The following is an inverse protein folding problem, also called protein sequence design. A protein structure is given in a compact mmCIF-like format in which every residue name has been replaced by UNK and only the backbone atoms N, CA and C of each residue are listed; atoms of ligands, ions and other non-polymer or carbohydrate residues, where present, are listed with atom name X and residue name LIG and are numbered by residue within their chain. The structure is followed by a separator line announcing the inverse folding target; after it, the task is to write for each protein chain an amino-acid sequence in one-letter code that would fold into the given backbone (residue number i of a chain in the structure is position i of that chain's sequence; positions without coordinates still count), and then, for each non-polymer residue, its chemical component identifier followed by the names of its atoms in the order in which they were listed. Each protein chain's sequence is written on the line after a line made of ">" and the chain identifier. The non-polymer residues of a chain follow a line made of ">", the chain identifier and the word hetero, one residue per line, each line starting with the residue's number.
data_IF_767443969622
#
_entry.id   IF_767443969622
#
_cell.length_a   1.000
_cell.length_b   1.000
_cell.length_c   1.000
_cell.angle_alpha   90.00
_cell.angle_beta   90.00
_cell.angle_gamma   90.00
#
_symmetry.space_group_name_H-M   'P 1'
#
loop_
_entity.id
_entity.type
_entity.pdbx_description
1 polymer ?
#
# COMPACT_ATOMS: atom_id res chain seq x y z
N UNK A 1 14.41 2.15 1.38
CA UNK A 1 13.81 1.10 0.56
C UNK A 1 13.13 1.55 -0.85
N UNK A 2 14.00 0.82 -2.09
CA UNK A 2 13.23 1.57 -2.98
C UNK A 2 12.19 1.14 -3.90
N UNK A 3 11.76 1.55 -4.66
CA UNK A 3 10.36 1.61 -5.39
C UNK A 3 10.13 2.67 -6.51
N UNK A 4 10.49 1.62 -7.38
CA UNK A 4 10.53 1.99 -8.94
C UNK A 4 8.74 2.13 -9.68
N UNK A 5 8.45 2.82 -10.39
CA UNK A 5 6.93 3.48 -10.47
C UNK A 5 6.58 2.65 -11.66
N UNK A 6 5.72 2.09 -12.06
CA UNK A 6 5.13 1.41 -13.10
C UNK A 6 5.03 1.79 -14.64
N UNK A 7 5.71 3.10 -15.10
CA UNK A 7 5.88 4.02 -16.04
C UNK A 7 7.53 3.64 -16.53
N UNK A 8 8.31 3.08 -15.30
CA UNK A 8 9.70 2.88 -15.74
C UNK A 8 10.90 4.44 -15.33
N UNK A 9 10.06 5.41 -15.14
CA UNK A 9 11.05 6.30 -14.83
C UNK A 9 11.28 6.97 -13.78
N UNK A 10 10.55 7.13 -12.71
CA UNK A 10 10.91 7.49 -11.39
C UNK A 10 11.51 6.03 -10.10
N UNK A 11 12.39 6.61 -9.58
CA UNK A 11 12.86 5.93 -8.21
C UNK A 11 12.33 6.50 -7.11
N UNK A 12 11.58 6.13 -6.04
CA UNK A 12 11.33 6.76 -4.77
C UNK A 12 12.45 5.80 -4.10
N UNK A 13 13.05 6.57 -3.22
CA UNK A 13 13.85 6.14 -2.43
C UNK A 13 13.96 6.62 -1.13
N UNK A 14 13.15 5.70 0.16
CA UNK A 14 13.02 5.60 1.22
C UNK A 14 14.36 5.69 2.75
N UNK A 15 14.65 6.43 3.11
CA UNK A 15 15.65 6.42 3.88
C UNK A 15 15.16 6.93 5.37
N UNK A 16 16.65 6.74 6.14
CA UNK A 16 15.91 6.15 7.59
C UNK A 16 16.53 7.57 8.25
N UNK A 17 16.95 8.80 7.53
CA UNK A 17 16.84 10.07 8.06
C UNK A 17 16.99 10.80 6.56
N UNK A 18 15.81 11.58 6.57
CA UNK A 18 14.95 11.86 7.75
C UNK A 18 14.11 10.44 7.46
N UNK A 19 13.26 10.02 8.50
CA UNK A 19 12.96 8.54 8.39
C UNK A 19 11.44 8.77 7.64
N UNK A 20 11.47 7.70 6.82
CA UNK A 20 10.60 7.44 5.39
C UNK A 20 10.19 8.89 5.06
N UNK A 21 11.33 9.63 4.53
CA UNK A 21 11.09 10.72 3.55
C UNK A 21 11.51 9.85 2.08
N UNK A 22 9.96 10.50 0.79
CA UNK A 22 11.03 10.34 -0.15
C UNK A 22 11.71 10.98 -0.87
N UNK A 23 12.90 10.44 -1.91
CA UNK A 23 14.01 11.19 -2.56
C UNK A 23 13.27 10.58 -3.51
N UNK A 24 12.71 11.01 -4.69
CA UNK A 24 12.03 10.72 -5.86
C UNK A 24 13.55 11.57 -7.12
N UNK A 25 14.26 10.14 -7.30
CA UNK A 25 15.00 9.69 -8.32
C UNK A 25 14.43 9.97 -9.54
N UNK A 26 14.60 10.65 -10.72
CA UNK A 26 14.31 10.76 -12.19
C UNK A 26 15.56 9.75 -12.79
N UNK A 27 15.50 8.68 -13.83
CA UNK A 27 16.53 8.34 -14.63
C UNK A 27 16.66 8.88 -15.19
N UNK A 28 15.77 9.61 -15.79
CA UNK A 28 16.16 10.33 -17.48
C UNK A 28 16.77 11.65 -17.12
N UNK A 29 17.01 11.89 -15.89
CA UNK A 29 17.25 13.60 -15.47
C UNK A 29 18.78 13.07 -14.82
N UNK A 30 19.07 11.99 -14.09
CA UNK A 30 19.72 11.64 -13.52
C UNK A 30 20.20 12.35 -11.62
N UNK A 31 19.11 12.80 -11.60
CA UNK A 31 18.96 13.62 -9.96
C UNK A 31 17.65 13.52 -9.43
N UNK A 32 17.79 13.97 -8.22
CA UNK A 32 16.90 13.56 -7.13
C UNK A 32 15.94 15.19 -7.38
N UNK A 33 14.90 14.72 -8.16
CA UNK A 33 14.02 15.89 -8.26
C UNK A 33 12.60 16.50 -7.53
N UNK A 34 12.73 15.68 -6.31
CA UNK A 34 11.78 15.76 -5.16
C UNK A 34 12.07 15.23 -4.11
N UNK A 35 11.87 15.86 -2.65
CA UNK A 35 12.12 14.98 -1.33
C UNK A 35 10.62 15.56 -0.86
N UNK A 36 10.48 14.65 0.01
CA UNK A 36 9.28 14.92 1.49
C UNK A 36 10.10 15.26 2.41
N UNK A 37 9.35 15.47 3.38
CA UNK A 37 9.45 15.30 5.00
C UNK A 37 10.03 13.84 5.74
N UNK A 38 9.05 12.93 5.10
CA UNK A 38 8.85 11.83 5.62
C UNK A 38 8.20 12.27 7.35
N UNK A 39 8.60 10.99 8.09
CA UNK A 39 7.68 11.44 9.75
C UNK A 39 8.82 11.99 10.53
N UNK A 40 8.00 13.49 11.21
CA UNK A 40 6.80 13.33 11.18
C UNK A 40 5.38 13.76 10.24
N UNK A 41 5.36 13.75 8.97
CA UNK A 41 5.24 14.04 7.75
C UNK A 41 4.13 13.18 7.46
N UNK A 42 3.87 12.95 5.98
CA UNK A 42 3.27 11.96 5.37
C UNK A 42 4.60 10.69 4.81
N UNK A 43 4.18 9.36 5.53
CA UNK A 43 5.73 8.89 5.45
C UNK A 43 5.22 8.02 3.50
N UNK A 44 6.55 7.53 3.31
CA UNK A 44 7.07 7.27 1.95
C UNK A 44 7.17 5.22 2.43
N UNK A 45 6.77 4.92 3.04
CA UNK A 45 6.72 3.33 3.01
C UNK A 45 6.05 2.54 2.65
N UNK A 46 5.81 1.11 2.46
CA UNK A 46 4.60 0.60 2.68
C UNK A 46 3.74 0.54 1.40
N UNK A 47 4.39 1.71 0.53
CA UNK A 47 3.25 2.45 -0.35
C UNK A 47 3.55 1.11 -2.03
N UNK A 48 1.87 0.93 -2.65
CA UNK A 48 2.00 0.24 -3.71
C UNK A 48 2.52 0.95 -4.87
N UNK A 49 3.30 0.83 -6.16
CA UNK A 49 3.74 1.13 -7.03
C UNK A 49 2.84 1.04 -8.08
N UNK A 50 2.32 2.15 -8.64
CA UNK A 50 1.52 2.23 -10.00
C UNK A 50 2.42 3.02 -11.29
N UNK A 51 1.82 3.36 -12.32
CA UNK A 51 2.20 4.03 -13.16
C UNK A 51 2.00 5.33 -12.95
N UNK A 52 3.23 6.29 -12.56
CA UNK A 52 3.12 7.91 -12.20
C UNK A 52 2.41 7.89 -11.09
N UNK A 53 2.23 7.14 -10.00
CA UNK A 53 1.70 7.25 -9.07
C UNK A 53 2.30 6.56 -7.76
N UNK A 54 2.23 6.26 -6.76
CA UNK A 54 2.20 5.79 -5.25
C UNK A 54 1.57 5.72 -4.68
N UNK A 55 0.49 4.73 -3.83
CA UNK A 55 -0.46 4.99 -2.89
C UNK A 55 0.03 4.61 -1.84
N UNK A 56 -0.05 5.26 -0.48
CA UNK A 56 0.28 5.28 0.92
C UNK A 56 -1.01 5.12 1.66
N UNK A 57 -0.38 5.56 2.94
CA UNK A 57 -1.12 5.64 3.68
C UNK A 57 -0.62 6.51 4.96
N UNK A 58 -1.45 7.82 5.35
CA UNK A 58 -0.81 8.39 6.76
C UNK A 58 -0.90 8.06 7.87
N UNK A 59 -0.10 7.39 8.57
CA UNK A 59 -0.65 6.80 9.64
C UNK A 59 -0.37 8.13 10.83
N UNK A 60 0.35 9.29 10.46
CA UNK A 60 0.61 10.30 11.46
C UNK A 60 -0.63 11.03 11.75
N UNK A 61 -1.58 10.56 11.22
CA UNK A 61 -3.22 11.57 11.38
C UNK A 61 -3.34 10.69 12.44
N UNK A 62 -4.59 11.06 13.92
CA UNK A 62 -5.11 10.16 14.55
C UNK A 62 -5.99 9.16 13.46
N UNK A 63 -6.19 8.21 14.32
CA UNK A 63 -6.69 7.06 13.76
C UNK A 63 -8.72 7.30 14.16
N UNK A 64 -9.34 6.90 12.56
CA UNK A 64 -8.61 6.34 11.35
C UNK A 64 -7.91 6.63 10.44
N UNK A 65 -6.89 6.56 9.87
CA UNK A 65 -5.86 6.96 9.11
C UNK A 65 -6.70 7.35 7.73
N UNK A 66 -5.77 7.90 6.78
CA UNK A 66 -6.63 8.11 5.39
C UNK A 66 -5.31 8.08 4.27
N UNK A 67 -5.92 7.39 3.23
CA UNK A 67 -5.00 7.17 1.85
C UNK A 67 -4.48 8.57 1.74
N UNK A 68 -3.28 7.97 0.65
CA UNK A 68 -2.11 9.54 -0.07
C UNK A 68 -2.06 8.67 -1.30
N UNK A 69 -1.99 9.80 -2.12
CA UNK A 69 -1.39 9.52 -3.84
C UNK A 69 -0.19 10.94 -3.65
N UNK A 70 1.03 9.88 -3.76
CA UNK A 70 2.26 10.76 -4.25
C UNK A 70 2.44 10.56 -5.68
N UNK A 71 2.15 11.82 -6.33
CA UNK A 71 2.47 12.12 -7.82
C UNK A 71 4.08 12.61 -8.11
N UNK A 72 4.58 11.56 -8.93
CA UNK A 72 6.11 11.41 -9.00
C UNK A 72 6.35 12.92 -10.15
N UNK A 73 5.40 12.83 -10.89
CA UNK A 73 5.26 14.41 -12.47
C UNK A 73 4.77 15.56 -11.62
N UNK A 74 3.91 15.44 -10.85
CA UNK A 74 3.08 16.88 -9.67
C UNK A 74 4.37 17.28 -9.02
N UNK A 75 5.11 16.43 -8.56
CA UNK A 75 6.06 16.36 -7.27
C UNK A 75 5.12 16.76 -5.87
N UNK A 76 4.02 16.38 -5.80
CA UNK A 76 2.98 16.24 -4.54
C UNK A 76 2.64 15.36 -4.08
N UNK A 77 2.68 15.10 -2.90
CA UNK A 77 1.71 14.26 -2.11
C UNK A 77 0.16 15.02 -1.45
N UNK A 78 -0.70 13.95 -1.72
CA UNK A 78 -1.83 14.59 -1.27
C UNK A 78 -2.79 13.63 -0.45
N UNK A 79 -3.92 13.94 -0.04
CA UNK A 79 -4.75 13.05 0.88
C UNK A 79 -5.81 12.54 -0.04
N UNK A 80 -6.59 11.22 -0.03
CA UNK A 80 -7.33 11.15 -1.25
C UNK A 80 -8.50 10.63 0.07
N UNK A 81 -8.55 10.55 1.22
CA UNK A 81 -9.68 10.44 2.25
C UNK A 81 -9.31 9.10 2.95
N UNK A 82 -10.06 8.63 3.79
CA UNK A 82 -10.17 7.49 4.50
C UNK A 82 -11.87 6.85 4.76
N UNK A 83 -12.13 6.37 5.84
CA UNK A 83 -10.51 5.50 6.48
C UNK A 83 -10.24 4.51 5.65
N UNK A 84 -9.00 4.37 6.27
CA UNK A 84 -8.15 3.13 5.95
C UNK A 84 -8.47 1.93 6.34
N UNK A 85 -8.32 0.81 5.53
CA UNK A 85 -8.58 -0.67 6.28
C UNK A 85 -7.95 -0.90 7.40
N UNK A 86 -6.90 -0.47 8.36
CA UNK A 86 -6.86 -0.94 9.36
C UNK A 86 -5.12 0.44 9.80
N UNK A 87 -4.79 -0.06 10.78
CA UNK A 87 -3.16 0.67 10.99
C UNK A 87 -2.08 0.14 10.95
N UNK A 88 -1.75 -0.96 10.54
CA UNK A 88 -0.68 -1.54 10.05
C UNK A 88 -0.83 -1.82 8.62
N UNK A 89 -0.33 -1.38 7.66
CA UNK A 89 -0.89 -1.82 6.12
C UNK A 89 0.42 -2.16 5.32
N UNK A 90 0.29 -2.54 3.80
CA UNK A 90 0.73 -3.14 2.70
C UNK A 90 0.69 -2.71 2.07
N UNK A 91 0.97 -1.75 1.48
CA UNK A 91 1.08 -1.30 -0.11
C UNK A 91 0.67 -2.01 -1.67
N UNK A 92 0.53 -2.64 -2.30
CA UNK A 92 1.02 -3.75 -3.62
C UNK A 92 0.49 -2.86 -4.44
N UNK A 93 0.97 -2.69 -5.30
CA UNK A 93 0.55 -2.01 -6.73
C UNK A 93 1.31 -3.11 -8.09
N UNK A 94 1.45 -4.10 -8.27
CA UNK A 94 2.02 -5.14 -8.64
C UNK A 94 1.28 -4.83 -10.52
N UNK A 95 0.09 -4.87 -9.82
CA UNK A 95 -0.72 -4.74 -11.41
C UNK A 95 -0.99 -3.65 -12.36
N UNK A 96 0.27 -3.57 -13.65
CA UNK A 96 0.48 -2.92 -14.82
C UNK A 96 -0.69 -2.56 -15.25
N UNK A 97 -1.22 -1.20 -14.86
CA UNK A 97 -2.33 -0.83 -15.41
C UNK A 97 -2.30 0.54 -16.70
N UNK A 98 -3.40 0.59 -17.65
CA UNK A 98 -3.17 1.70 -18.79
C UNK A 98 -5.02 2.18 -18.43
N UNK A 99 -4.96 3.07 -17.87
CA UNK A 99 -6.60 3.75 -17.57
C UNK A 99 -6.34 5.08 -18.54
N UNK A 100 -7.37 5.13 -18.61
CA UNK A 100 -7.50 6.90 -19.59
C UNK A 100 -7.05 7.76 -18.66
N UNK A 101 -7.03 7.70 -17.27
CA UNK A 101 -7.26 8.69 -16.03
C UNK A 101 -6.52 7.91 -15.18
N UNK A 102 -4.96 8.18 -14.89
CA UNK A 102 -4.46 8.11 -13.65
C UNK A 102 -5.15 7.69 -12.34
N UNK A 103 -5.65 8.43 -12.05
CA UNK A 103 -5.95 8.09 -10.66
C UNK A 103 -7.49 6.77 -10.81
N UNK A 104 -7.71 6.75 -11.65
CA UNK A 104 -8.63 5.51 -12.04
C UNK A 104 -7.70 3.97 -11.56
N UNK A 105 -6.32 4.04 -11.11
CA UNK A 105 -5.88 3.10 -10.85
C UNK A 105 -5.73 2.48 -9.63
N UNK A 106 -5.95 1.09 -9.91
CA UNK A 106 -6.35 0.25 -8.36
C UNK A 106 -4.72 0.06 -7.82
N UNK A 107 -4.40 0.20 -6.42
CA UNK A 107 -3.86 -0.03 -5.61
C UNK A 107 -4.17 -1.45 -4.55
N UNK A 108 -3.75 -2.40 -4.04
CA UNK A 108 -4.36 -3.58 -3.10
C UNK A 108 -3.35 -3.01 -2.03
N UNK A 109 -4.17 -2.41 -0.70
CA UNK A 109 -3.65 -2.79 0.62
C UNK A 109 -4.16 -3.71 1.43
N UNK A 110 -3.27 -4.42 2.17
CA UNK A 110 -3.52 -5.69 3.56
C UNK A 110 -3.27 -5.09 4.68
N UNK A 111 -3.80 -5.89 5.75
CA UNK A 111 -2.88 -5.35 7.00
C UNK A 111 -1.87 -6.22 7.64
N UNK A 112 -0.85 -5.65 7.88
CA UNK A 112 -0.07 -6.77 8.26
C UNK A 112 -0.20 -8.37 9.03
N UNK A 113 -1.38 -7.72 9.98
CA UNK A 113 -1.93 -8.39 11.31
C UNK A 113 -3.10 -9.10 11.12
N UNK A 114 -3.84 -9.29 12.15
CA UNK A 114 -5.00 -9.85 12.36
C UNK A 114 -6.15 -9.14 12.09
N UNK A 115 -7.40 -9.65 12.36
CA UNK A 115 -8.47 -8.57 12.36
C UNK A 115 -8.54 -7.46 13.47
N UNK A 116 -8.76 -6.57 13.01
CA UNK A 116 -8.69 -5.37 14.13
C UNK A 116 -10.21 -5.07 14.84
N UNK A 117 -10.41 -4.91 16.22
CA UNK A 117 -11.47 -4.75 16.90
C UNK A 117 -13.05 -4.51 15.75
N UNK A 118 -13.97 -4.74 15.95
CA UNK A 118 -15.17 -4.65 15.41
C UNK A 118 -15.29 -3.00 16.30
N UNK A 119 -16.02 -1.77 15.11
CA UNK A 119 -16.72 -1.02 15.87
C UNK A 119 -15.22 0.31 15.56
N UNK A 120 -13.61 -0.25 15.35
CA UNK A 120 -12.84 -0.01 15.35
C UNK A 120 -13.00 1.67 14.24
N UNK A 121 -13.76 1.77 13.39
CA UNK A 121 -13.84 2.83 12.60
C UNK A 121 -13.31 2.68 11.21
N UNK A 122 -12.50 1.48 11.19
CA UNK A 122 -11.67 1.28 9.94
C UNK A 122 -12.82 1.20 8.68
N UNK A 123 -12.59 1.11 7.38
CA UNK A 123 -13.54 0.71 6.25
C UNK A 123 -13.28 -0.50 6.46
N UNK A 124 -12.56 -1.70 6.52
CA UNK A 124 -12.44 -2.78 7.18
C UNK A 124 -11.75 -3.27 7.83
N UNK A 125 -11.71 -3.72 8.68
CA UNK A 125 -11.13 -3.97 10.14
C UNK A 125 -10.52 -4.97 9.71
N UNK A 126 -8.72 -4.71 8.87
CA UNK A 126 -7.63 -5.72 9.08
C UNK A 126 -8.31 -6.33 7.80
N UNK A 127 -8.67 -6.13 6.93
CA UNK A 127 -9.09 -6.66 5.52
C UNK A 127 -8.24 -6.06 4.36
N UNK A 128 -8.29 -6.82 3.21
CA UNK A 128 -7.39 -6.37 2.18
C UNK A 128 -7.87 -5.48 0.96
N UNK A 129 -8.14 -4.59 1.20
CA UNK A 129 -9.05 -3.31 0.27
C UNK A 129 -8.42 -2.94 -1.16
N UNK A 130 -8.74 -3.17 -1.89
CA UNK A 130 -8.79 -2.19 -3.64
C UNK A 130 -9.04 -0.85 -3.41
N UNK A 131 -8.24 0.12 -3.80
CA UNK A 131 -8.13 1.46 -3.89
C UNK A 131 -7.97 2.31 -4.88
N UNK A 132 -8.64 3.32 -5.76
CA UNK A 132 -7.95 4.01 -6.48
C UNK A 132 -8.32 6.07 -5.75
N UNK A 133 -7.19 6.53 -6.59
CA UNK A 133 -7.27 7.80 -6.34
C UNK A 133 -8.87 8.45 -6.40
N UNK A 134 -9.20 8.38 -7.24
CA UNK A 134 -10.36 8.51 -7.54
C UNK A 134 -11.68 8.12 -6.88
N UNK A 135 -11.64 7.63 -5.46
CA UNK A 135 -12.37 7.35 -3.93
C UNK A 135 -12.79 5.63 -4.39
N UNK A 136 -13.00 4.90 -5.39
CA UNK A 136 -13.27 3.98 -5.06
C UNK A 136 -12.76 2.68 -4.09
N UNK A 137 -13.73 1.77 -3.63
CA UNK A 137 -12.73 0.93 -2.49
C UNK A 137 -13.72 -0.22 -2.86
N UNK A 138 -13.29 -1.41 -2.45
CA UNK A 138 -13.53 -2.68 -2.66
C UNK A 138 -12.48 -3.77 -2.28
N UNK A 139 -13.31 -4.27 -0.95
CA UNK A 139 -12.74 -5.28 -0.19
C UNK A 139 -12.74 -6.84 -1.15
N UNK A 140 -11.72 -7.41 -1.25
CA UNK A 140 -11.33 -8.63 -1.78
C UNK A 140 -11.23 -9.75 -0.67
N UNK A 141 -11.05 -9.54 0.48
CA UNK A 141 -11.05 -10.39 1.62
C UNK A 141 -10.12 -10.20 2.88
N UNK A 142 -10.01 -10.99 3.67
CA UNK A 142 -9.34 -11.31 5.03
C UNK A 142 -8.03 -11.98 5.26
N UNK A 143 -7.01 -11.79 5.33
CA UNK A 143 -5.92 -13.08 5.69
C UNK A 143 -6.43 -13.82 6.71
N UNK A 144 -6.55 -13.03 7.90
CA UNK A 144 -6.99 -13.72 8.98
C UNK A 144 -5.79 -14.43 9.85
N UNK A 145 -4.86 -13.72 9.84
CA UNK A 145 -3.65 -14.17 10.61
C UNK A 145 -4.00 -13.99 12.25
N UNK A 146 -3.22 -14.58 12.67
CA UNK A 146 -3.13 -14.18 14.11
C UNK A 146 -1.52 -13.86 14.34
N UNK A 147 -0.49 -13.41 14.20
CA UNK A 147 1.06 -12.99 13.93
C UNK A 147 0.54 -11.83 13.93
N UNK A 148 1.36 -11.04 14.61
CA UNK A 148 1.58 -9.59 14.81
C UNK A 148 2.43 -9.57 14.52
N UNK A 149 2.55 -7.80 13.88
CA UNK A 149 3.98 -7.37 13.75
C UNK A 149 5.04 -7.30 14.17
N UNK A 150 4.97 -6.88 15.20
CA UNK A 150 5.66 -7.15 16.58
C UNK A 150 6.41 -8.57 17.20
N UNK A 151 5.50 -9.36 17.22
CA UNK A 151 5.69 -10.63 17.52
C UNK A 151 6.45 -11.59 16.51
N UNK A 152 6.11 -11.14 15.05
CA UNK A 152 6.92 -11.41 14.09
C UNK A 152 6.75 -11.16 12.71
N UNK A 153 7.30 -10.39 12.21
CA UNK A 153 7.36 -9.24 10.82
C UNK A 153 7.64 -10.36 9.81
N UNK A 154 8.90 -11.39 9.83
CA UNK A 154 8.93 -11.94 8.62
C UNK A 154 7.44 -13.20 8.47
N UNK A 155 6.62 -13.36 9.71
CA UNK A 155 5.96 -14.34 9.03
C UNK A 155 4.52 -13.18 9.27
N UNK A 156 4.04 -12.28 9.25
CA UNK A 156 3.14 -10.99 9.06
C UNK A 156 2.58 -11.86 7.41
N UNK A 157 1.07 -11.28 7.54
CA UNK A 157 0.74 -11.26 6.25
C UNK A 157 0.50 -10.13 5.10
N UNK A 158 1.07 -10.67 4.44
CA UNK A 158 2.03 -9.48 3.02
C UNK A 158 0.72 -10.11 2.15
N UNK A 159 1.03 -9.11 1.56
CA UNK A 159 -0.21 -9.07 -0.35
C UNK A 159 0.78 -8.69 -1.22
N UNK A 160 0.58 -9.92 -2.37
CA UNK A 160 1.15 -9.71 -3.50
C UNK A 160 0.41 -9.87 -4.94
N UNK A 161 0.07 -8.92 -5.46
CA UNK A 161 -0.91 -8.96 -6.95
C UNK A 161 -0.16 -9.35 -8.38
N UNK A 162 -0.81 -10.39 -9.09
CA UNK A 162 -0.36 -10.27 -10.15
C UNK A 162 -0.04 -9.10 -10.93
N UNK A 163 0.82 -9.28 -12.16
CA UNK A 163 0.92 -8.19 -13.29
C UNK A 163 -0.07 -7.79 -14.03
N UNK A 164 -1.07 -8.69 -13.95
CA UNK A 164 -1.86 -8.77 -15.38
C UNK A 164 -3.32 -8.64 -14.30
N UNK A 165 -3.71 -8.21 -13.04
CA UNK A 165 -4.60 -8.29 -11.87
C UNK A 165 -5.28 -9.38 -11.95
N UNK A 166 -5.23 -10.26 -12.32
CA UNK A 166 -6.47 -11.64 -12.23
C UNK A 166 -5.79 -12.29 -11.09
N UNK A 167 -4.94 -12.11 -10.44
CA UNK A 167 -4.67 -13.02 -9.02
C UNK A 167 -4.11 -12.45 -8.24
N UNK A 168 -4.36 -12.35 -6.83
CA UNK A 168 -3.33 -12.14 -5.61
C UNK A 168 -3.61 -13.61 -4.82
N UNK A 169 -1.79 -13.11 -4.28
CA UNK A 169 -1.18 -14.44 -3.45
C UNK A 169 -1.10 -13.23 -1.90
N UNK A 170 -1.52 -13.96 -1.35
CA UNK A 170 -1.52 -13.38 0.59
C UNK A 170 -0.84 -14.27 1.24
N UNK A 171 -0.27 -14.30 2.20
CA UNK A 171 0.37 -15.17 3.35
C UNK A 171 -0.40 -14.48 4.40
N UNK A 172 -0.80 -15.95 5.57
CA UNK A 172 -1.56 -15.80 6.30
C UNK A 172 -0.63 -16.95 7.81
N UNK A 173 -0.89 -16.76 8.86
CA UNK A 173 -1.18 -17.51 10.08
C UNK A 173 -2.21 -18.09 10.14
N UNK A 174 -3.47 -18.67 9.58
CA UNK A 174 -4.38 -18.88 9.67
C UNK A 174 -4.80 -19.43 10.55
N UNK A 175 -5.25 -19.21 11.67
CA UNK A 175 -6.08 -20.13 12.89
C UNK A 175 -4.71 -20.23 13.96
N UNK A 176 -3.46 -19.62 13.58
CA UNK A 176 -2.65 -19.78 14.80
C UNK A 176 -1.54 -20.71 15.30
N UNK A 177 -1.28 -21.56 13.75
CA UNK A 177 -0.41 -22.39 14.09
C UNK A 177 0.87 -22.63 14.45
N UNK A 178 1.48 -20.84 13.61
CA UNK A 178 2.97 -21.05 14.09
C UNK A 178 3.41 -21.00 12.29
N UNK A 179 3.03 -21.16 11.59
CA UNK A 179 3.08 -21.40 10.18
C UNK A 179 2.60 -20.44 9.28
N UNK A 180 3.20 -20.39 7.97
CA UNK A 180 2.78 -19.50 7.07
C UNK A 180 1.91 -19.95 5.80
N UNK A 181 0.78 -20.08 5.81
CA UNK A 181 0.22 -20.71 5.10
C UNK A 181 0.04 -19.60 3.63
N UNK A 182 -0.06 -19.70 2.28
CA UNK A 182 0.00 -19.31 1.25
C UNK A 182 -1.18 -19.43 0.81
N UNK A 183 -2.28 -18.60 0.29
CA UNK A 183 -3.51 -18.37 -0.12
C UNK A 183 -3.23 -17.45 -1.99
N UNK A 184 -3.25 -18.05 -2.60
CA UNK A 184 -3.77 -17.24 -4.38
C UNK A 184 -5.69 -17.44 -4.97
N UNK A 185 -5.80 -16.05 -4.49
CA UNK A 185 -7.05 -15.97 -4.80
C UNK A 185 -7.43 -15.86 -6.60
N UNK A 186 -8.06 -15.40 -7.04
CA UNK A 186 -8.30 -15.12 -8.54
C UNK A 186 -9.54 -13.60 -8.05
N UNK A 187 -8.83 -12.51 -8.43
CA UNK A 187 -9.39 -11.42 -8.88
C UNK A 187 -10.88 -11.18 -9.31
N UNK A 188 -11.79 -10.71 -8.51
CA UNK A 188 -13.10 -10.59 -9.16
C UNK A 188 -13.15 -10.04 -10.36
N UNK A 189 -13.75 -9.87 -11.58
CA UNK A 189 -13.86 -8.90 -12.75
C UNK A 189 -15.15 -8.37 -12.47
N UNK A 190 -16.34 -8.64 -12.10
CA UNK A 190 -17.79 -8.23 -12.40
C UNK A 190 -17.86 -8.26 -10.65
#
# INVERSE_FOLDING_TARGET
>A
EPRIDRAGRYVGLTMATPPEALYLWDWQADSIVWRTTGDPGIPFIHVASLRDRWYGVDWNLSQPYQYVVFDPVARKQTRIGGPTNSGNEYGNGNWIQHPADLDDQWALFSHFEGLEPAGSGWLAPGGMVYVTANGQRRLLGHPYTTITEAANYALASFVRQSSDGRYVMVTSDMNGSGRTDVFLVEVPTR
#
